data_IF_722800444278
#
_entry.id   IF_722800444278
#
_cell.length_a   1.000
_cell.length_b   1.000
_cell.length_c   1.000
_cell.angle_alpha   90.00
_cell.angle_beta   90.00
_cell.angle_gamma   90.00
#
_symmetry.space_group_name_H-M   'P 1'
#
loop_
_entity.id
_entity.type
_entity.pdbx_description
1 polymer ?
#
# COMPACT_ATOMS: atom_id res chain seq x y z
N UNK A 1 9.48 17.50 3.91
CA UNK A 1 8.85 17.66 3.32
C UNK A 1 8.87 17.69 1.90
N UNK A 2 8.60 16.55 1.03
CA UNK A 2 8.20 16.79 -0.63
C UNK A 2 7.47 16.96 -1.12
N UNK A 3 6.97 17.12 -2.61
CA UNK A 3 5.79 17.48 -3.25
C UNK A 3 5.81 16.31 -4.26
N UNK A 4 4.56 16.02 -3.99
CA UNK A 4 3.65 14.82 -5.15
C UNK A 4 2.24 15.60 -5.85
N UNK A 5 2.50 15.23 -7.21
CA UNK A 5 1.30 15.85 -7.58
C UNK A 5 0.14 14.68 -8.41
N UNK A 6 -0.90 14.98 -7.98
CA UNK A 6 -1.75 14.14 -8.29
C UNK A 6 -3.15 14.64 -9.23
N UNK A 7 -3.82 14.08 -9.60
CA UNK A 7 -5.53 14.33 -10.36
C UNK A 7 -5.88 13.73 -9.39
N UNK A 8 -7.52 14.57 -9.01
CA UNK A 8 -8.41 14.41 -8.07
C UNK A 8 -8.95 14.14 -9.04
N UNK A 9 -10.14 12.88 -9.27
CA UNK A 9 -11.02 12.24 -9.87
C UNK A 9 -12.41 12.62 -8.89
N UNK A 10 -13.07 13.53 -9.37
CA UNK A 10 -14.62 13.82 -8.56
C UNK A 10 -15.92 13.33 -9.04
N UNK A 11 -15.27 12.44 -10.04
CA UNK A 11 -16.41 11.86 -11.15
C UNK A 11 -16.23 12.19 -12.15
N UNK A 12 -17.05 13.86 -12.63
CA UNK A 12 -17.66 14.67 -13.41
C UNK A 12 -16.16 16.18 -14.06
N UNK A 13 -15.33 15.65 -13.02
CA UNK A 13 -14.12 16.75 -13.02
C UNK A 13 -12.86 16.32 -12.65
N UNK A 14 -11.84 16.66 -13.31
CA UNK A 14 -10.75 16.29 -12.47
C UNK A 14 -9.59 17.66 -12.41
N UNK A 15 -8.94 16.99 -11.21
CA UNK A 15 -8.61 18.91 -10.62
C UNK A 15 -6.83 18.44 -10.22
N UNK A 16 -5.81 19.01 -11.20
CA UNK A 16 -4.56 18.61 -10.27
C UNK A 16 -4.61 19.00 -9.38
N UNK A 17 -4.12 18.77 -8.06
CA UNK A 17 -3.58 18.47 -6.76
C UNK A 17 -2.10 18.02 -6.46
N UNK A 18 -1.99 19.49 -5.92
CA UNK A 18 -0.22 18.73 -5.53
C UNK A 18 0.11 19.33 -3.54
N UNK A 19 0.12 17.86 -3.33
CA UNK A 19 0.62 17.53 -1.67
C UNK A 19 1.86 17.63 -1.69
N UNK A 20 1.90 18.53 -0.84
CA UNK A 20 3.30 18.32 0.50
C UNK A 20 3.54 16.94 0.87
N UNK A 21 3.85 15.97 0.90
CA UNK A 21 4.31 15.18 2.50
C UNK A 21 5.57 15.27 2.85
N UNK A 22 5.42 14.67 4.17
CA UNK A 22 6.55 14.83 5.39
C UNK A 22 6.70 13.65 5.90
N UNK A 23 5.16 12.56 6.03
CA UNK A 23 5.22 11.05 6.15
C UNK A 23 4.69 9.91 6.01
N UNK A 24 5.22 9.58 5.63
CA UNK A 24 5.10 7.99 5.06
C UNK A 24 4.66 6.70 6.04
N UNK A 25 3.66 6.08 5.99
CA UNK A 25 3.28 5.14 7.04
C UNK A 25 2.43 3.69 6.73
N UNK A 26 3.16 2.76 6.89
CA UNK A 26 3.01 1.67 6.94
C UNK A 26 1.91 0.54 7.24
N UNK A 27 0.82 0.55 6.99
CA UNK A 27 -0.38 0.03 8.62
C UNK A 27 0.03 -1.58 7.99
N UNK A 28 0.64 -2.10 9.09
CA UNK A 28 0.39 -3.68 8.95
C UNK A 28 -0.42 -4.55 9.38
N UNK A 29 -0.17 -5.67 9.78
CA UNK A 29 -1.80 -6.62 10.32
C UNK A 29 -2.90 -6.16 10.42
N UNK A 30 -3.29 -5.02 9.44
CA UNK A 30 -4.78 -4.65 9.46
C UNK A 30 -5.95 -5.39 9.05
N UNK A 31 -5.93 -6.92 8.76
CA UNK A 31 -6.91 -7.82 8.71
C UNK A 31 -7.62 -7.48 9.74
N UNK A 32 -9.21 -7.80 9.68
CA UNK A 32 -10.72 -7.04 9.96
C UNK A 32 -10.92 -8.64 10.96
N UNK A 33 -10.50 -9.35 10.85
CA UNK A 33 -10.88 -10.60 11.35
C UNK A 33 -9.87 -11.01 12.47
N UNK A 34 -9.94 -10.96 13.64
CA UNK A 34 -8.86 -10.96 14.61
C UNK A 34 -8.33 -12.93 14.72
N UNK A 35 -9.39 -13.11 14.63
CA UNK A 35 -9.16 -14.90 14.83
C UNK A 35 -8.00 -15.34 13.82
N UNK A 36 -8.58 -14.78 11.99
CA UNK A 36 -7.70 -14.88 11.11
C UNK A 36 -5.99 -14.35 11.38
N UNK A 37 -6.20 -13.42 11.76
CA UNK A 37 -4.75 -12.30 11.98
C UNK A 37 -4.15 -13.15 13.12
N UNK A 38 -4.54 -13.69 14.06
CA UNK A 38 -3.95 -14.15 14.89
C UNK A 38 -3.43 -15.67 14.63
N UNK A 39 -4.15 -16.24 13.78
CA UNK A 39 -3.74 -17.78 13.29
C UNK A 39 -2.63 -17.42 12.50
N UNK A 40 -2.46 -16.45 11.74
CA UNK A 40 -1.68 -16.32 10.40
C UNK A 40 -0.19 -15.55 11.42
N UNK A 41 -0.64 -15.17 12.13
CA UNK A 41 0.82 -14.44 13.13
C UNK A 41 1.27 -16.05 13.75
N UNK A 42 0.68 -16.73 14.25
CA UNK A 42 1.43 -17.91 15.02
C UNK A 42 1.76 -19.19 13.62
N UNK A 43 1.44 -18.74 12.41
CA UNK A 43 2.30 -19.88 11.38
C UNK A 43 3.30 -19.46 11.29
N UNK A 44 3.72 -18.05 11.06
CA UNK A 44 4.61 -17.46 10.67
C UNK A 44 5.59 -17.15 12.19
N UNK A 45 5.51 -17.28 13.06
CA UNK A 45 5.90 -18.11 14.33
C UNK A 45 6.54 -19.31 14.51
N UNK A 46 5.88 -20.39 14.16
CA UNK A 46 6.05 -21.45 13.96
C UNK A 46 7.50 -21.72 12.74
N UNK A 47 7.46 -20.69 11.77
CA UNK A 47 8.81 -20.83 11.00
C UNK A 47 9.97 -19.76 11.06
N UNK A 48 10.17 -19.16 12.37
CA UNK A 48 10.66 -18.41 12.94
C UNK A 48 10.96 -17.06 12.51
N UNK A 49 9.55 -16.09 12.37
CA UNK A 49 8.94 -14.73 12.27
C UNK A 49 8.55 -14.59 13.27
N UNK A 50 9.54 -13.26 14.01
CA UNK A 50 8.95 -12.30 15.32
C UNK A 50 7.90 -12.22 15.40
N UNK A 51 6.89 -12.41 16.11
CA UNK A 51 5.37 -11.36 16.32
C UNK A 51 5.30 -10.43 16.41
N UNK A 52 4.37 -9.44 15.54
CA UNK A 52 4.95 -8.29 15.37
C UNK A 52 4.40 -7.40 17.06
N UNK A 53 5.35 -6.57 17.45
CA UNK A 53 4.59 -5.56 18.57
C UNK A 53 3.30 -4.79 19.17
N UNK A 54 2.84 -4.85 18.13
CA UNK A 54 1.15 -4.57 17.97
C UNK A 54 0.57 -5.13 17.18
N UNK A 55 -1.32 -5.10 16.77
CA UNK A 55 -1.55 -5.29 15.60
C UNK A 55 -2.91 -4.13 15.99
N UNK A 56 -3.00 -3.17 15.17
CA UNK A 56 -1.92 -3.33 13.67
C UNK A 56 -0.96 -2.78 14.30
N UNK A 57 0.22 -2.65 13.42
CA UNK A 57 1.47 -2.04 13.46
C UNK A 57 1.65 -1.12 12.92
N UNK A 58 1.77 0.61 13.08
CA UNK A 58 2.29 1.14 12.33
C UNK A 58 4.29 1.86 11.95
N UNK A 59 4.73 1.34 10.24
CA UNK A 59 6.07 1.55 10.10
C UNK A 59 5.99 2.79 9.45
N UNK A 60 7.40 3.29 10.09
CA UNK A 60 7.05 4.80 9.68
C UNK A 60 8.67 4.69 8.36
N UNK A 61 8.29 5.25 7.22
CA UNK A 61 9.57 5.10 6.17
C UNK A 61 9.51 6.80 5.92
N UNK A 62 10.67 6.61 5.62
CA UNK A 62 11.04 8.39 4.81
C UNK A 62 10.15 8.62 3.33
N UNK A 63 9.42 9.46 3.77
CA UNK A 63 8.26 10.22 2.48
C UNK A 63 8.95 10.04 1.26
N UNK A 64 10.44 10.14 1.20
CA UNK A 64 10.77 10.25 -0.04
C UNK A 64 10.47 9.17 -0.73
N UNK A 65 10.89 7.55 -0.22
CA UNK A 65 10.65 6.69 -0.80
C UNK A 65 9.20 6.76 -1.74
N UNK A 66 8.23 7.30 -1.21
CA UNK A 66 7.08 7.79 -2.37
C UNK A 66 6.53 8.34 -3.57
N UNK A 67 6.59 7.89 -4.79
CA UNK A 67 6.58 8.20 -5.86
C UNK A 67 4.98 7.88 -6.68
N UNK A 68 5.49 8.28 -8.04
CA UNK A 68 4.36 8.41 -9.08
C UNK A 68 5.13 7.77 -10.34
N UNK A 69 6.40 7.26 -9.97
CA UNK A 69 6.99 7.13 -11.38
C UNK A 69 6.74 5.82 -12.00
N UNK A 70 6.63 5.62 -13.09
CA UNK A 70 6.65 4.28 -13.76
C UNK A 70 7.64 3.33 -13.56
N UNK A 71 8.37 3.45 -12.92
CA UNK A 71 9.85 2.78 -12.80
C UNK A 71 10.35 2.85 -11.29
N UNK A 72 10.75 1.77 -10.58
CA UNK A 72 12.02 1.63 -9.90
C UNK A 72 12.93 1.12 -9.73
N UNK A 73 13.84 1.49 -8.71
CA UNK A 73 15.60 0.65 -8.98
C UNK A 73 15.56 -0.29 -7.60
N UNK A 74 16.07 -1.15 -7.61
CA UNK A 74 15.97 -1.99 -6.45
C UNK A 74 17.17 -2.82 -6.87
N UNK A 75 17.72 -3.36 -5.25
CA UNK A 75 19.06 -3.98 -4.91
C UNK A 75 18.51 -5.69 -5.34
N UNK A 76 19.34 -6.07 -6.41
CA UNK A 76 18.74 -7.79 -6.71
C UNK A 76 17.77 -7.98 -7.18
N UNK A 77 17.13 -9.36 -6.84
CA UNK A 77 15.91 -9.75 -7.38
C UNK A 77 15.33 -10.20 -6.18
N UNK A 78 15.39 -9.71 -5.24
CA UNK A 78 14.44 -10.53 -3.96
C UNK A 78 13.28 -9.41 -3.43
N UNK A 79 12.57 -8.50 -4.34
CA UNK A 79 11.76 -7.58 -3.66
C UNK A 79 10.59 -8.27 -4.67
N UNK A 80 9.20 -7.57 -3.79
CA UNK A 80 8.07 -7.96 -4.58
C UNK A 80 7.02 -6.64 -3.98
N UNK A 81 6.16 -6.57 -5.36
CA UNK A 81 5.05 -5.38 -4.23
C UNK A 81 3.77 -6.25 -3.56
N UNK A 82 3.21 -5.08 -2.79
CA UNK A 82 2.21 -5.53 -1.96
C UNK A 82 1.15 -4.18 -2.47
N UNK A 83 -0.48 -4.59 -3.12
CA UNK A 83 -0.97 -3.61 -3.20
C UNK A 83 -1.79 -3.47 -1.81
N UNK A 84 -2.06 -2.09 -2.06
CA UNK A 84 -2.96 -1.13 -0.96
C UNK A 84 -3.36 0.05 -1.03
N UNK A 85 -4.18 0.37 -0.52
CA UNK A 85 -5.26 1.22 -0.57
C UNK A 85 -4.24 2.56 0.51
N UNK A 86 -4.33 3.59 -0.32
CA UNK A 86 -3.17 4.60 0.31
C UNK A 86 -4.36 6.34 1.16
N UNK A 87 -4.08 6.28 2.39
CA UNK A 87 -5.11 7.32 2.69
C UNK A 87 -4.23 8.97 2.95
N UNK A 88 -4.67 9.85 2.09
CA UNK A 88 -3.52 11.26 2.06
C UNK A 88 -4.70 12.27 2.88
N UNK A 89 -3.77 12.86 4.03
CA UNK A 89 -4.38 14.08 4.83
C UNK A 89 -3.93 15.15 4.01
N UNK A 90 -5.23 15.99 4.09
CA UNK A 90 -4.39 17.30 3.60
C UNK A 90 -5.25 18.52 3.63
N UNK A 91 -5.30 19.48 4.16
CA UNK A 91 -6.09 20.58 4.35
C UNK A 91 -7.28 19.92 5.34
N UNK A 92 -7.07 18.96 5.88
CA UNK A 92 -8.32 18.59 7.27
C UNK A 92 -9.31 17.60 6.05
N UNK A 93 -8.84 17.08 4.74
CA UNK A 93 -9.52 17.01 4.05
C UNK A 93 -8.56 15.01 4.37
N UNK A 94 -9.28 14.10 3.22
CA UNK A 94 -8.52 12.82 3.40
C UNK A 94 -9.13 12.02 1.94
N UNK A 95 -7.80 12.31 1.33
CA UNK A 95 -8.14 11.53 0.03
C UNK A 95 -7.38 10.10 -0.27
N UNK A 96 -8.18 8.95 -1.10
CA UNK A 96 -7.54 7.72 -1.11
C UNK A 96 -7.25 7.89 -2.81
N UNK A 97 -6.01 6.68 -2.60
CA UNK A 97 -5.85 6.18 -4.03
C UNK A 97 -5.60 4.75 -3.44
N UNK A 98 -4.34 4.23 -4.50
CA UNK A 98 -3.67 3.14 -4.52
C UNK A 98 -2.32 2.98 -4.34
N UNK A 99 -1.62 2.12 -3.73
CA UNK A 99 -0.29 2.09 -3.67
C UNK A 99 0.36 0.62 -3.71
N UNK A 100 1.72 0.46 -3.96
CA UNK A 100 2.42 -0.68 -3.79
C UNK A 100 3.36 -0.52 -2.27
N UNK A 101 3.35 -0.91 -1.27
CA UNK A 101 4.40 -1.06 -0.33
C UNK A 101 5.33 -2.39 -0.71
N UNK A 102 6.19 -2.02 -1.88
CA UNK A 102 7.08 -2.53 -2.49
C UNK A 102 8.32 -3.41 -0.98
N UNK A 103 8.52 -4.39 -1.22
CA UNK A 103 9.45 -4.98 0.06
C UNK A 103 10.73 -5.67 0.00
N UNK A 104 11.77 -5.79 -0.09
CA UNK A 104 12.94 -6.34 -0.16
C UNK A 104 12.91 -7.45 1.16
N UNK A 105 12.09 -8.49 0.61
CA UNK A 105 11.77 -9.74 0.78
C UNK A 105 13.00 -10.43 1.84
N UNK A 106 14.01 -10.69 1.25
CA UNK A 106 15.42 -11.09 1.67
C UNK A 106 16.32 -10.19 3.29
N UNK A 107 15.50 -8.83 3.22
CA UNK A 107 16.09 -7.91 4.27
C UNK A 107 14.69 -8.17 5.07
N UNK A 108 13.59 -8.03 4.59
CA UNK A 108 12.38 -8.40 5.48
C UNK A 108 12.63 -9.58 6.81
N UNK A 109 13.29 -10.79 6.68
CA UNK A 109 13.52 -11.67 7.17
C UNK A 109 14.84 -10.83 8.40
N UNK A 110 15.40 -10.04 8.15
CA UNK A 110 15.88 -9.25 9.26
C UNK A 110 15.33 -7.89 10.21
N UNK A 111 14.76 -7.58 9.27
CA UNK A 111 13.65 -6.87 9.83
C UNK A 111 13.18 -5.86 8.85
N UNK A 112 11.68 -6.24 9.69
CA UNK A 112 10.85 -5.47 8.44
C UNK A 112 10.59 -4.01 7.82
N UNK A 113 11.10 -2.97 9.27
CA UNK A 113 11.10 -1.34 8.61
C UNK A 113 12.17 -1.40 8.05
N UNK A 114 13.23 -2.20 7.95
CA UNK A 114 14.25 -1.92 6.92
C UNK A 114 13.87 -2.48 5.51
N UNK A 115 13.65 -3.41 5.44
CA UNK A 115 13.17 -3.66 4.65
C UNK A 115 12.27 -3.17 3.83
N UNK A 116 10.89 -2.34 4.33
CA UNK A 116 9.94 -1.29 3.87
C UNK A 116 10.71 -0.07 3.79
N UNK A 117 11.92 0.17 4.27
CA UNK A 117 12.58 2.09 3.74
C UNK A 117 13.55 1.22 2.88
N UNK A 118 14.03 0.07 2.24
CA UNK A 118 14.79 0.01 1.37
C UNK A 118 14.43 0.06 -0.25
N UNK A 119 13.16 0.45 -0.17
CA UNK A 119 12.02 -0.26 -1.83
C UNK A 119 11.56 0.95 -1.11
N UNK A 120 11.26 1.61 -3.30
CA UNK A 120 10.41 2.96 -3.19
C UNK A 120 8.70 2.18 -2.99
N UNK A 121 8.19 3.36 -2.78
CA UNK A 121 6.24 3.40 -2.43
C UNK A 121 5.74 3.47 -3.71
N UNK A 122 5.29 2.91 -5.16
CA UNK A 122 4.68 3.38 -5.81
C UNK A 122 3.28 3.62 -5.37
N UNK A 123 2.88 5.04 -6.01
CA UNK A 123 1.49 5.45 -5.90
C UNK A 123 0.70 5.80 -7.11
N UNK A 124 -0.50 5.34 -7.44
CA UNK A 124 -1.09 5.93 -8.18
C UNK A 124 -1.15 7.76 -8.79
N UNK A 125 -0.78 8.26 -9.59
CA UNK A 125 -1.22 9.22 -10.12
C UNK A 125 -2.55 10.13 -10.07
N UNK A 126 -3.58 9.19 -9.54
CA UNK A 126 -5.21 9.50 -9.31
C UNK A 126 -5.90 9.44 -7.79
N UNK A 127 -6.31 10.61 -7.43
CA UNK A 127 -6.98 10.19 -6.14
C UNK A 127 -8.33 10.63 -6.31
N UNK A 128 -9.01 9.84 -5.40
CA UNK A 128 -10.77 10.08 -4.98
C UNK A 128 -10.29 11.07 -3.48
N UNK A 129 -11.54 11.54 -3.83
CA UNK A 129 -12.31 12.29 -1.79
C UNK A 129 -12.15 10.76 -1.08
N UNK A 130 -12.09 10.61 0.26
CA UNK A 130 -12.81 9.70 1.28
C UNK A 130 -14.18 9.68 1.27
N UNK A 131 -14.93 10.99 1.35
CA UNK A 131 -16.37 11.28 1.29
C UNK A 131 -17.17 10.59 0.65
N UNK A 132 -16.17 10.77 -0.49
CA UNK A 132 -17.28 9.88 -1.82
C UNK A 132 -17.47 8.42 -2.01
N UNK A 133 -16.56 7.65 -0.94
CA UNK A 133 -16.08 6.18 -1.24
C UNK A 133 -16.29 5.47 -0.08
N UNK A 134 -16.93 6.15 0.92
CA UNK A 134 -16.88 6.14 2.39
C UNK A 134 -18.10 5.36 2.73
N UNK A 135 -19.17 5.84 2.40
CA UNK A 135 -20.83 5.07 2.60
C UNK A 135 -20.58 3.23 1.82
N UNK A 136 -19.83 3.51 0.61
CA UNK A 136 -19.45 2.03 0.60
C UNK A 136 -18.11 0.89 0.51
N UNK A 137 -17.38 1.71 1.16
CA UNK A 137 -15.53 1.44 1.24
C UNK A 137 -15.83 -0.16 1.28
N UNK A 138 -16.46 -1.00 2.15
CA UNK A 138 -16.75 -2.14 2.00
C UNK A 138 -16.47 -3.07 0.81
N UNK A 139 -16.96 -2.66 -0.02
CA UNK A 139 -17.39 -3.02 -1.15
C UNK A 139 -16.23 -2.58 -2.66
N UNK A 140 -15.34 -1.63 -2.14
CA UNK A 140 -14.17 -1.50 -3.49
C UNK A 140 -13.13 -2.59 -3.16
N UNK A 141 -12.70 -2.71 -4.33
CA UNK A 141 -12.02 -3.72 -5.08
C UNK A 141 -10.34 -3.56 -4.95
N UNK A 142 -9.81 -4.08 -4.22
CA UNK A 142 -8.39 -4.22 -4.64
C UNK A 142 -7.68 -5.15 -5.23
N UNK A 143 -6.79 -4.99 -6.45
CA UNK A 143 -6.29 -5.80 -7.16
C UNK A 143 -4.74 -5.85 -7.50
N UNK A 144 -3.84 -6.29 -7.45
CA UNK A 144 -2.58 -6.37 -8.11
C UNK A 144 -2.52 -7.58 -9.32
N UNK A 145 -1.49 -7.31 -10.13
CA UNK A 145 -0.82 -8.57 -11.14
C UNK A 145 0.02 -8.14 -11.19
N UNK A 146 0.97 -9.10 -11.28
CA UNK A 146 2.72 -8.96 -11.73
C UNK A 146 3.19 -9.97 -12.81
N UNK A 147 4.24 -9.66 -13.49
CA UNK A 147 4.58 -10.11 -14.66
C UNK A 147 5.60 -11.00 -14.25
N UNK A 148 5.67 -12.63 -14.41
CA UNK A 148 6.40 -13.57 -13.72
C UNK A 148 6.46 -14.25 -14.95
N UNK A 149 7.77 -14.90 -14.66
CA UNK A 149 8.58 -15.81 -16.14
C UNK A 149 7.88 -14.80 -17.66
N UNK A 150 7.69 -14.18 -17.57
CA UNK A 150 6.91 -12.90 -18.95
C UNK A 150 5.69 -13.03 -19.32
N UNK A 151 4.80 -13.56 -17.93
CA UNK A 151 3.31 -13.72 -18.12
C UNK A 151 3.08 -12.71 -16.77
N UNK A 152 1.88 -12.31 -17.12
CA UNK A 152 0.58 -11.32 -16.51
C UNK A 152 0.05 -12.26 -15.81
N UNK A 153 0.05 -12.08 -14.07
CA UNK A 153 -0.52 -12.99 -13.71
C UNK A 153 -1.61 -12.68 -12.17
N UNK A 154 -2.47 -12.57 -11.93
CA UNK A 154 -3.72 -12.26 -11.10
C UNK A 154 -3.12 -12.35 -9.75
N UNK A 155 -2.21 -11.31 -9.33
CA UNK A 155 -1.05 -11.59 -7.89
C UNK A 155 -1.77 -11.40 -6.22
N UNK A 156 -2.41 -10.46 -5.94
CA UNK A 156 -3.27 -10.37 -5.08
C UNK A 156 -5.13 -9.55 -5.42
N UNK A 157 -5.84 -10.21 -4.75
CA UNK A 157 -7.70 -9.71 -4.98
C UNK A 157 -7.88 -9.50 -3.46
N UNK A 158 -8.98 -9.14 -3.23
CA UNK A 158 -9.89 -9.02 -1.93
C UNK A 158 -11.05 -7.58 -2.39
N UNK A 159 -11.14 -7.78 -1.66
CA UNK A 159 -12.32 -6.09 -1.40
C UNK A 159 -12.08 -5.75 0.35
N UNK A 160 -12.15 -4.29 0.37
CA UNK A 160 -11.52 -3.46 1.60
C UNK A 160 -12.58 -4.11 2.92
N UNK A 161 -13.81 -4.63 2.99
CA UNK A 161 -14.01 -5.30 3.91
C UNK A 161 -12.99 -6.55 4.82
N UNK A 162 -12.25 -6.71 4.15
CA UNK A 162 -11.13 -7.55 4.96
C UNK A 162 -10.34 -7.22 5.74
N UNK A 163 -10.11 -5.41 5.70
CA UNK A 163 -9.29 -4.75 6.61
C UNK A 163 -10.26 -4.10 7.07
N UNK A 164 -9.25 -3.56 8.36
CA UNK A 164 -9.63 -2.89 9.57
C UNK A 164 -10.39 -1.58 8.72
N UNK A 165 -11.30 -1.11 9.64
CA UNK A 165 -12.05 0.38 8.96
C UNK A 165 -10.97 1.80 8.85
N UNK A 166 -11.50 2.88 7.99
CA UNK A 166 -10.56 3.88 8.48
C UNK A 166 -10.39 4.35 9.44
N UNK A 167 -11.21 4.81 9.83
CA UNK A 167 -11.70 5.29 11.38
C UNK A 167 -10.87 4.56 12.03
N UNK A 168 -10.82 3.08 12.16
CA UNK A 168 -9.92 2.37 13.21
C UNK A 168 -8.65 2.41 12.76
N UNK A 169 -8.04 2.38 11.87
CA UNK A 169 -6.84 2.78 11.12
C UNK A 169 -6.44 4.09 12.04
N UNK A 170 -7.01 5.12 11.88
CA UNK A 170 -6.72 6.27 11.77
C UNK A 170 -6.63 6.61 13.53
N UNK A 171 -7.50 6.26 13.91
CA UNK A 171 -7.64 6.66 15.33
C UNK A 171 -6.55 5.40 16.43
N UNK A 172 -5.77 4.49 15.64
CA UNK A 172 -5.32 3.21 16.48
C UNK A 172 -3.87 4.15 16.12
N UNK A 173 -3.44 4.44 15.02
CA UNK A 173 -2.62 5.07 14.40
C UNK A 173 -2.05 6.36 15.02
N UNK A 174 -2.61 6.93 15.05
CA UNK A 174 -2.70 8.84 15.20
C UNK A 174 -3.50 9.26 16.97
N UNK A 175 -3.85 8.16 17.49
CA UNK A 175 -4.25 8.49 18.43
C UNK A 175 -5.86 9.24 18.58
N UNK A 176 -6.03 10.17 17.28
CA UNK A 176 -7.22 10.85 17.14
C UNK A 176 -8.20 10.51 15.85
N UNK A 177 -9.22 11.58 15.73
CA UNK A 177 -9.99 11.17 14.31
C UNK A 177 -9.75 11.58 12.91
N UNK A 178 -8.61 12.35 13.06
CA UNK A 178 -8.30 12.94 12.27
C UNK A 178 -6.35 12.37 11.37
N UNK A 179 -6.65 12.21 10.09
CA UNK A 179 -5.06 11.88 9.86
C UNK A 179 -4.44 13.06 9.42
N UNK A 180 -3.38 13.19 10.23
CA UNK A 180 -2.63 14.31 9.69
C UNK A 180 -2.54 14.71 8.67
N UNK A 181 -2.48 16.14 8.75
CA UNK A 181 -1.77 16.66 7.54
C UNK A 181 -0.44 16.69 6.98
N UNK A 182 -0.44 16.17 5.44
CA UNK A 182 1.18 15.34 4.75
C UNK A 182 1.33 14.19 5.22
N UNK A 183 0.59 13.52 5.67
CA UNK A 183 0.71 12.11 5.82
C UNK A 183 0.16 11.44 4.92
N UNK A 184 1.09 10.50 4.66
CA UNK A 184 0.51 9.15 3.68
C UNK A 184 0.72 7.89 3.99
N UNK A 185 -0.67 6.99 4.47
CA UNK A 185 -0.76 6.17 4.80
C UNK A 185 -1.28 4.73 4.39
N UNK A 186 -0.76 3.74 3.74
CA UNK A 186 -0.70 2.68 3.35
C UNK A 186 -1.24 1.76 4.25
N UNK A 187 -2.79 1.26 3.77
CA UNK A 187 -3.71 0.45 5.28
C UNK A 187 -3.71 -0.91 4.92
N UNK A 188 -3.10 -1.72 4.33
CA UNK A 188 -2.95 -3.46 4.23
C UNK A 188 -3.27 -4.27 2.97
N UNK A 189 -2.85 -5.39 2.90
CA UNK A 189 -2.69 -6.21 2.04
C UNK A 189 -3.48 -7.44 2.18
N UNK A 190 -3.42 -8.13 0.88
CA UNK A 190 -3.68 -9.52 0.68
C UNK A 190 -3.22 -10.32 0.51
N UNK A 191 -3.12 -11.50 0.81
CA UNK A 191 -2.07 -13.12 0.48
C UNK A 191 -1.90 -12.83 -0.96
N UNK A 192 -0.86 -12.60 -1.34
CA UNK A 192 0.00 -13.62 -2.87
C UNK A 192 -0.89 -14.63 -3.30
N UNK A 193 -1.57 -14.52 -4.03
CA UNK A 193 -1.72 -15.60 -4.84
C UNK A 193 -0.56 -16.91 -5.23
N UNK A 194 -0.54 -17.83 -4.76
CA UNK A 194 0.58 -19.16 -4.82
C UNK A 194 2.10 -18.21 -4.54
N UNK A 195 1.89 -17.63 -3.17
CA UNK A 195 3.05 -17.19 -2.40
C UNK A 195 3.76 -15.91 -3.02
N UNK A 196 4.93 -15.06 -2.44
CA UNK A 196 5.26 -14.00 -2.39
C UNK A 196 6.31 -14.59 -3.53
N UNK A 197 6.37 -13.50 -4.58
CA UNK A 197 7.53 -14.16 -5.69
C UNK A 197 7.67 -12.38 -6.26
N UNK A 198 9.14 -12.87 -6.92
CA UNK A 198 9.52 -11.64 -7.82
C UNK A 198 8.66 -11.05 -8.92
N UNK A 199 8.66 -10.19 -9.38
CA UNK A 199 8.45 -9.67 -10.44
C UNK A 199 9.14 -8.86 -11.20
N UNK A 200 9.00 -8.60 -12.63
CA UNK A 200 9.84 -7.46 -13.69
C UNK A 200 8.89 -6.18 -13.69
N UNK A 201 8.11 -6.71 -13.54
CA UNK A 201 6.46 -5.34 -13.48
C UNK A 201 5.49 -5.91 -12.41
N UNK A 202 4.98 -4.54 -11.57
CA UNK A 202 3.98 -5.09 -11.00
C UNK A 202 2.70 -3.93 -11.37
N UNK A 203 1.78 -4.24 -11.48
CA UNK A 203 0.58 -3.08 -11.92
C UNK A 203 -0.62 -3.67 -10.17
N UNK A 204 -1.13 -2.46 -10.03
CA UNK A 204 -2.36 -2.25 -8.97
C UNK A 204 -3.52 -1.23 -9.28
N UNK A 205 -4.88 -2.07 -8.90
CA UNK A 205 -6.20 -1.62 -9.32
C UNK A 205 -6.72 -1.33 -7.76
N UNK A 206 -7.29 0.14 -7.71
CA UNK A 206 -8.57 0.13 -6.74
C UNK A 206 -9.76 -0.08 -7.73
N UNK A 207 -10.71 -0.52 -7.20
CA UNK A 207 -11.65 -0.67 -8.07
C UNK A 207 -13.35 -0.11 -7.08
N UNK A 208 -13.93 1.05 -7.60
CA UNK A 208 -14.83 1.22 -6.94
C UNK A 208 -16.41 1.35 -7.97
N UNK A 209 -16.71 -0.12 -7.76
CA UNK A 209 -17.97 -1.23 -8.81
C UNK A 209 -19.57 -0.01 -8.68
N UNK A 210 -19.27 0.67 -7.05
CA UNK A 210 -20.69 1.64 -6.66
C UNK A 210 -20.83 2.79 -8.13
N UNK A 211 -19.39 3.64 -8.02
CA UNK A 211 -19.53 4.74 -9.29
C UNK A 211 -18.98 4.72 -10.22
N UNK A 212 -18.35 2.95 -10.71
CA UNK A 212 -17.98 2.34 -11.64
C UNK A 212 -16.67 3.10 -12.45
N UNK A 213 -15.97 3.29 -10.80
CA UNK A 213 -14.15 3.93 -11.40
C UNK A 213 -13.09 3.08 -11.11
N UNK A 214 -11.92 3.39 -11.47
CA UNK A 214 -10.80 2.48 -11.29
C UNK A 214 -9.36 3.38 -10.89
N UNK A 215 -8.93 3.22 -9.98
CA UNK A 215 -7.85 4.01 -10.04
C UNK A 215 -6.41 2.60 -10.58
N UNK A 216 -5.89 2.77 -11.45
CA UNK A 216 -4.30 1.79 -11.93
C UNK A 216 -3.22 2.46 -11.86
N UNK A 217 -2.59 1.99 -11.62
CA UNK A 217 -1.21 2.82 -11.98
C UNK A 217 -0.21 1.01 -12.29
N UNK A 218 0.96 1.21 -12.63
CA UNK A 218 1.90 0.18 -13.11
C UNK A 218 3.27 0.61 -13.41
N UNK A 219 4.45 -0.20 -12.55
CA UNK A 219 5.70 0.38 -12.55
C UNK A 219 6.95 -0.84 -13.16
N UNK A 220 7.48 -0.61 -13.46
CA UNK A 220 8.99 -1.71 -14.17
C UNK A 220 9.58 -1.61 -12.91
N UNK A 221 10.35 -2.77 -12.27
CA UNK A 221 11.11 -3.32 -11.40
C UNK A 221 12.35 -3.39 -12.28
N UNK A 222 13.25 -2.19 -11.49
CA UNK A 222 14.80 -2.68 -12.18
C UNK A 222 15.56 -3.35 -11.49
N UNK A 223 16.44 -4.00 -11.51
CA UNK A 223 17.15 -4.52 -10.49
C UNK A 223 18.95 -4.14 -10.81
N UNK A 224 19.33 -3.88 -9.80
CA UNK A 224 20.48 -3.07 -9.54
C UNK A 224 21.14 -4.38 -9.30
N UNK A 225 22.51 -4.42 -9.59
CA UNK A 225 24.00 -5.64 -9.29
C UNK A 225 24.33 -5.67 -7.39
N UNK A 226 24.20 -6.40 -6.86
CA UNK A 226 24.69 -6.36 -5.95
C UNK A 226 26.22 -6.44 -5.77
N UNK A 227 26.68 -5.91 -5.18
CA UNK A 227 28.66 -6.11 -5.51
C UNK A 227 29.05 -6.00 -4.34
N UNK A 228 30.02 -6.95 -3.72
CA UNK A 228 30.54 -6.95 -2.85
C UNK A 228 30.48 -8.43 -1.89
#
# INVERSE_FOLDING_TARGET
>A
MFDLTFTVDAQDTTTPLTLAIDQAVIAGWTGRDPVARDRHIAELEAIGIARPASTPIYYRVAARRLTTADSIEVSGSDSSGEVEFVLIGWQGRIFVGAGSDHTDRKVEAYGVTVSKQMCDKPIAPVLWELEDVIGHWDRMILRSFAWIDGSRVLYQEGTLDGMLPVDELIRRGFGGAALPDGCAMFGGTFAARGGIRAASRFEFELEDPVLKRLIRHAYDVIELPVLG
#
